data_IF_998032447891
#
_entry.id   IF_998032447891
#
_cell.length_a   1.000
_cell.length_b   1.000
_cell.length_c   1.000
_cell.angle_alpha   90.00
_cell.angle_beta   90.00
_cell.angle_gamma   90.00
#
_symmetry.space_group_name_H-M   'P 1'
#
loop_
_entity.id
_entity.type
_entity.pdbx_description
1 polymer ?
#
# COMPACT_ATOMS: atom_id res chain seq x y z
N UNK A 1 14.43 17.73 2.83
CA UNK A 1 14.87 16.07 3.25
C UNK A 1 13.59 15.24 3.81
N UNK A 2 12.15 16.16 3.88
CA UNK A 2 11.43 15.27 4.61
C UNK A 2 9.87 15.01 4.00
N UNK A 3 10.11 14.52 2.76
CA UNK A 3 8.76 14.00 1.92
C UNK A 3 8.65 12.23 2.49
N UNK A 4 10.22 11.32 2.60
CA UNK A 4 10.28 9.97 2.16
C UNK A 4 9.77 9.69 3.38
N UNK A 5 10.20 9.79 5.02
CA UNK A 5 9.42 9.00 5.95
C UNK A 5 8.47 9.30 5.73
N UNK A 6 7.48 10.48 6.11
CA UNK A 6 6.75 10.58 6.16
C UNK A 6 5.15 9.96 4.91
N UNK A 7 6.08 9.33 4.12
CA UNK A 7 5.07 8.64 2.83
C UNK A 7 5.13 7.29 3.16
N UNK A 8 5.74 6.61 3.26
CA UNK A 8 6.68 5.35 4.40
C UNK A 8 5.62 4.98 5.44
N UNK A 9 5.32 6.31 6.31
CA UNK A 9 4.74 5.83 7.96
C UNK A 9 2.65 5.85 7.32
N UNK A 10 2.52 6.94 6.25
CA UNK A 10 1.28 6.99 5.82
C UNK A 10 0.97 5.62 4.60
N UNK A 11 1.61 5.41 3.84
CA UNK A 11 1.45 3.23 3.21
C UNK A 11 1.14 2.71 4.45
N UNK A 12 2.37 2.65 5.63
CA UNK A 12 2.15 1.71 6.67
C UNK A 12 1.20 1.92 7.21
N UNK A 13 0.28 3.15 7.79
CA UNK A 13 -0.88 3.15 8.22
C UNK A 13 -2.04 2.54 7.71
N UNK A 14 -2.55 3.01 6.11
CA UNK A 14 -2.79 2.01 5.38
C UNK A 14 -3.41 0.70 5.16
N UNK A 15 -2.01 0.07 5.62
CA UNK A 15 -2.18 -1.37 5.21
C UNK A 15 -2.20 -1.67 6.90
N UNK A 16 -2.07 -1.28 8.05
CA UNK A 16 -2.85 -1.81 8.98
C UNK A 16 -4.42 -1.71 9.43
N UNK A 17 -5.03 -0.42 8.71
CA UNK A 17 -6.75 -0.47 8.30
C UNK A 17 -7.18 -1.46 7.68
N UNK A 18 -6.28 -1.64 6.76
CA UNK A 18 -6.99 -2.72 5.81
C UNK A 18 -6.73 -3.88 6.27
N UNK A 19 -5.29 -4.38 6.84
CA UNK A 19 -5.33 -5.83 7.46
C UNK A 19 -5.10 -5.50 8.73
N UNK A 20 -6.21 -5.29 9.71
CA UNK A 20 -6.33 -5.21 10.80
C UNK A 20 -5.57 -6.42 12.23
N UNK A 21 -5.86 -7.32 11.57
CA UNK A 21 -5.13 -8.70 12.40
C UNK A 21 -3.08 -8.98 11.76
N UNK A 22 -2.80 -7.83 11.10
CA UNK A 22 -1.18 -7.56 10.63
C UNK A 22 -0.89 -7.01 11.57
N UNK A 23 0.07 -7.08 12.38
CA UNK A 23 0.66 -6.75 13.44
C UNK A 23 2.08 -6.41 12.96
N UNK A 24 3.06 -5.43 14.09
CA UNK A 24 4.08 -4.66 13.52
C UNK A 24 5.21 -5.48 12.98
N UNK A 25 5.35 -7.18 13.57
CA UNK A 25 6.43 -7.78 13.53
C UNK A 25 6.49 -8.31 12.12
N UNK A 26 5.00 -8.57 11.74
CA UNK A 26 4.42 -9.53 10.73
C UNK A 26 4.79 -8.38 9.31
N UNK A 27 4.93 -7.39 9.20
CA UNK A 27 4.32 -6.21 8.20
C UNK A 27 5.97 -6.31 7.77
N UNK A 28 6.20 -6.33 6.53
CA UNK A 28 7.43 -6.62 5.61
C UNK A 28 7.13 -5.78 4.24
N UNK A 29 7.98 -5.12 4.02
CA UNK A 29 7.63 -3.91 2.66
C UNK A 29 8.12 -4.95 1.09
N UNK A 30 8.49 -6.04 1.32
CA UNK A 30 8.88 -6.74 0.44
C UNK A 30 8.00 -8.32 0.67
N UNK A 31 7.02 -8.13 1.80
CA UNK A 31 6.19 -9.28 1.64
C UNK A 31 4.71 -9.29 -0.19
N UNK A 32 5.00 -10.53 -0.30
CA UNK A 32 4.42 -10.61 -1.70
C UNK A 32 3.05 -10.69 -0.97
N UNK A 33 2.03 -10.53 -1.96
CA UNK A 33 0.12 -10.60 -1.82
C UNK A 33 -0.12 -11.63 -1.35
N UNK A 34 0.33 -12.84 -1.96
CA UNK A 34 0.13 -14.29 -1.69
C UNK A 34 0.53 -14.99 -0.31
N UNK A 35 1.35 -14.01 0.57
CA UNK A 35 1.84 -14.47 1.84
C UNK A 35 1.17 -13.66 2.71
N UNK A 36 -0.23 -12.72 2.19
CA UNK A 36 -0.94 -12.22 3.29
C UNK A 36 -2.09 -12.87 3.25
N UNK A 37 -2.59 -13.67 4.53
CA UNK A 37 -3.92 -14.72 4.43
C UNK A 37 -5.16 -13.86 4.05
N UNK A 38 -5.42 -12.32 3.89
CA UNK A 38 -6.43 -11.78 3.18
C UNK A 38 -6.01 -10.90 2.38
N UNK A 39 -5.20 -10.82 2.06
CA UNK A 39 -4.93 -9.67 0.63
C UNK A 39 -5.56 -10.91 -1.00
N UNK A 40 -6.79 -9.89 -0.46
CA UNK A 40 -7.38 -10.81 -1.97
C UNK A 40 -8.42 -9.50 -2.82
N UNK A 41 -8.81 -9.54 -3.77
CA UNK A 41 -9.19 -8.49 -4.97
C UNK A 41 -10.39 -7.29 -3.65
N UNK A 42 -10.55 -7.31 -2.99
CA UNK A 42 -11.28 -6.11 -2.65
C UNK A 42 -10.15 -5.53 -1.63
N UNK A 43 -9.40 -6.12 -1.12
CA UNK A 43 -8.32 -5.64 -0.26
C UNK A 43 -7.04 -4.80 -1.02
N UNK A 44 -7.12 -5.28 -2.36
CA UNK A 44 -6.09 -4.63 -3.30
C UNK A 44 -7.09 -2.98 -3.64
N UNK A 45 -8.41 -3.21 -3.90
CA UNK A 45 -9.10 -1.90 -4.61
C UNK A 45 -9.33 -1.16 -3.28
N UNK A 46 -9.00 -1.35 -2.14
CA UNK A 46 -9.11 -0.48 -0.47
C UNK A 46 -8.31 -0.26 -0.60
N UNK A 47 -7.02 -0.95 -0.95
CA UNK A 47 -5.47 0.15 -0.89
C UNK A 47 -5.53 1.10 -1.51
N UNK A 48 -5.91 0.67 -2.86
CA UNK A 48 -5.60 1.58 -4.17
C UNK A 48 -6.55 3.00 -3.55
N UNK A 49 -7.96 2.78 -3.51
CA UNK A 49 -8.90 3.82 -3.00
C UNK A 49 -8.05 4.74 -2.09
N UNK A 50 -7.49 3.76 -0.71
CA UNK A 50 -7.21 5.06 0.25
C UNK A 50 -5.81 5.62 -0.06
N UNK A 51 -5.17 5.29 -1.07
CA UNK A 51 -3.70 5.72 -1.05
C UNK A 51 -4.48 7.06 -1.96
N UNK A 52 -4.91 7.14 -3.03
CA UNK A 52 -5.60 7.83 -4.04
C UNK A 52 -5.97 8.73 -2.90
N UNK A 53 -7.16 8.77 -2.10
CA UNK A 53 -7.53 9.75 -1.44
C UNK A 53 -6.57 10.10 -0.12
N UNK A 54 -6.04 9.39 -0.05
CA UNK A 54 -4.70 10.24 0.83
C UNK A 54 -3.74 10.88 0.30
N UNK A 55 -2.91 10.90 -0.19
CA UNK A 55 -1.97 11.29 -1.39
C UNK A 55 -3.04 12.40 -2.22
N UNK A 56 -4.00 12.36 -2.84
CA UNK A 56 -4.47 12.94 -3.79
C UNK A 56 -4.20 12.93 -4.91
N UNK A 57 -4.01 11.51 -5.71
CA UNK A 57 -3.12 11.18 -6.59
C UNK A 57 -4.40 10.19 -6.98
N UNK A 58 -4.02 9.65 -8.69
CA UNK A 58 -4.90 8.61 -9.45
C UNK A 58 -3.88 7.32 -10.30
N UNK A 59 -4.40 6.26 -9.14
CA UNK A 59 -3.18 4.88 -9.60
C UNK A 59 -4.44 4.41 -10.60
N UNK A 60 -3.73 4.41 -11.81
CA UNK A 60 -4.09 3.68 -13.04
C UNK A 60 -4.81 2.38 -12.91
N UNK A 61 -5.28 1.50 -13.29
CA UNK A 61 -5.98 0.22 -12.91
C UNK A 61 -4.94 -1.07 -13.39
N UNK A 62 -3.98 -0.60 -14.71
CA UNK A 62 -3.38 -1.75 -15.24
C UNK A 62 -1.63 -1.12 -14.52
N UNK A 63 -1.55 -0.33 -13.28
CA UNK A 63 -0.30 -0.24 -12.81
C UNK A 63 -1.05 -0.93 -11.15
N UNK A 64 -2.41 -0.58 -11.15
CA UNK A 64 -2.89 -1.18 -10.09
C UNK A 64 -2.76 -2.91 -9.67
N UNK A 65 -3.32 -3.52 -11.02
CA UNK A 65 -3.13 -4.70 -10.66
C UNK A 65 -1.47 -5.46 -10.39
N UNK A 66 -0.17 -4.50 -10.77
CA UNK A 66 1.02 -4.98 -10.60
C UNK A 66 1.42 -4.86 -9.54
N UNK A 67 0.90 -4.13 -8.19
CA UNK A 67 1.76 -4.07 -7.15
C UNK A 67 1.29 -5.04 -6.32
N UNK A 68 2.40 -6.06 -5.98
CA UNK A 68 2.57 -7.18 -5.24
C UNK A 68 2.69 -7.46 -3.56
N UNK A 69 3.58 -5.73 -3.02
CA UNK A 69 3.73 -5.79 -2.17
C UNK A 69 3.59 -4.26 -1.77
N UNK A 70 3.48 -3.86 -0.49
CA UNK A 70 3.63 -2.75 0.61
C UNK A 70 4.96 -1.64 -0.38
N UNK A 71 5.39 -2.65 -0.54
CA UNK A 71 6.69 -1.25 -1.11
C UNK A 71 6.65 -0.80 -2.19
N UNK A 72 5.74 -1.85 -3.42
CA UNK A 72 5.44 -1.48 -4.58
C UNK A 72 4.17 -0.27 -5.24
N UNK A 73 3.41 -0.71 -3.94
CA UNK A 73 2.72 0.70 -3.48
C UNK A 73 3.26 1.77 -3.42
N UNK A 74 4.19 1.71 -2.31
CA UNK A 74 5.60 3.19 -2.07
C UNK A 74 5.83 3.57 -3.28
N UNK A 75 6.29 2.89 -4.05
CA UNK A 75 7.02 3.09 -5.17
C UNK A 75 6.01 3.62 -6.45
N UNK A 76 4.72 3.35 -6.82
CA UNK A 76 3.49 3.88 -7.34
C UNK A 76 3.38 5.37 -6.90
N UNK A 77 3.25 5.52 -5.38
CA UNK A 77 2.91 6.71 -4.76
C UNK A 77 4.03 7.34 -4.87
N UNK A 78 5.30 7.12 -4.50
CA UNK A 78 6.14 8.29 -4.99
C UNK A 78 6.58 8.95 -6.58
N UNK A 79 6.09 7.66 -7.87
CA UNK A 79 6.40 8.32 -8.74
C UNK A 79 4.92 8.86 -9.58
N UNK A 80 4.27 9.30 -8.76
CA UNK A 80 2.86 10.00 -9.30
C UNK A 80 2.95 11.62 -8.27
N UNK A 81 3.71 11.48 -7.39
CA UNK A 81 3.96 13.26 -6.44
C UNK A 81 4.56 13.46 -7.42
#
# INVERSE_FOLDING_TARGET
MSNNFDLEKEIKNIFFEIFPNLSLSEFDWNKHQREYSNWDSFAQLHLIALAESKFNIEIDFDNSINFTSAKDLLECVKSLL
#
